data_IF_506175108222
#
_entry.id   IF_506175108222
#
_cell.length_a   1.000
_cell.length_b   1.000
_cell.length_c   1.000
_cell.angle_alpha   90.00
_cell.angle_beta   90.00
_cell.angle_gamma   90.00
#
_symmetry.space_group_name_H-M   'P 1'
#
loop_
_entity.id
_entity.type
_entity.pdbx_description
1 polymer ?
#
# COMPACT_ATOMS: atom_id res chain seq x y z
N UNK A 1 -3.80 -10.66 -6.32
CA UNK A 1 -3.72 -10.04 -6.01
C UNK A 1 -1.99 -9.90 -6.35
N UNK A 2 -1.41 -8.37 -6.49
CA UNK A 2 0.10 -8.23 -7.23
C UNK A 2 0.49 -8.17 -6.10
N UNK A 3 1.34 -8.99 -5.38
CA UNK A 3 2.46 -8.78 -4.29
C UNK A 3 3.10 -7.36 -4.29
N UNK A 4 3.47 -7.20 -5.25
CA UNK A 4 4.59 -5.49 -5.42
C UNK A 4 3.48 -4.67 -4.93
N UNK A 5 4.14 -4.02 -3.97
CA UNK A 5 3.35 -2.50 -3.21
C UNK A 5 4.73 -1.50 -3.76
N UNK A 6 4.10 -0.42 -4.47
CA UNK A 6 4.96 0.61 -5.20
C UNK A 6 5.33 1.50 -4.29
N UNK A 7 6.58 1.55 -3.87
CA UNK A 7 7.08 2.45 -3.31
C UNK A 7 7.62 4.10 -3.66
N UNK A 8 6.86 4.76 -3.36
CA UNK A 8 7.39 6.33 -3.82
C UNK A 8 8.12 7.05 -2.76
N UNK A 9 9.68 7.13 -3.15
CA UNK A 9 10.58 7.89 -2.29
C UNK A 9 10.35 9.51 -2.51
N UNK A 10 9.36 10.08 -1.47
CA UNK A 10 9.65 11.64 -1.47
C UNK A 10 10.39 12.16 -1.19
N UNK A 11 11.39 12.59 -1.93
CA UNK A 11 12.36 13.78 -1.93
C UNK A 11 11.54 15.04 -1.56
N UNK A 12 10.62 15.60 -1.87
CA UNK A 12 9.82 16.96 -1.55
C UNK A 12 10.68 18.00 -2.07
N UNK A 13 10.82 18.36 -1.63
CA UNK A 13 11.70 19.96 -1.50
C UNK A 13 13.19 19.68 -0.22
N UNK A 14 13.56 18.68 0.35
CA UNK A 14 14.74 17.99 0.64
C UNK A 14 16.22 18.58 0.21
N UNK A 15 16.06 18.23 -1.01
CA UNK A 15 17.45 19.48 -2.13
C UNK A 15 16.98 20.83 -1.54
N UNK A 16 16.48 21.41 -0.96
CA UNK A 16 17.04 22.79 -0.53
C UNK A 16 17.48 23.29 -1.37
N UNK A 17 17.23 23.41 -2.29
CA UNK A 17 17.42 23.88 -4.25
C UNK A 17 18.62 23.38 -4.58
N UNK A 18 19.59 22.76 -3.90
CA UNK A 18 20.74 22.07 -4.41
C UNK A 18 20.62 20.83 -5.28
N UNK A 19 21.19 21.18 -6.32
CA UNK A 19 20.84 20.30 -7.51
C UNK A 19 21.57 18.93 -7.18
N UNK A 20 22.88 19.06 -6.61
CA UNK A 20 23.91 17.92 -6.42
C UNK A 20 22.87 16.83 -5.40
N UNK A 21 22.51 17.60 -4.62
CA UNK A 21 21.89 17.16 -3.61
C UNK A 21 20.50 15.75 -3.87
N UNK A 22 20.03 17.01 -4.48
CA UNK A 22 18.39 16.06 -5.61
C UNK A 22 18.98 15.05 -6.34
N UNK A 23 19.96 15.07 -6.71
CA UNK A 23 20.93 14.09 -7.59
C UNK A 23 21.43 12.32 -6.57
N UNK A 24 21.90 12.82 -5.44
CA UNK A 24 22.22 12.15 -4.58
C UNK A 24 20.89 11.31 -3.64
N UNK A 25 20.31 12.18 -3.62
CA UNK A 25 18.20 11.66 -3.11
C UNK A 25 18.28 10.29 -4.31
N UNK A 26 18.58 10.49 -5.49
CA UNK A 26 17.80 9.75 -6.83
C UNK A 26 19.01 8.69 -6.58
N UNK A 27 20.03 8.95 -6.51
CA UNK A 27 21.19 7.50 -5.89
C UNK A 27 20.44 6.49 -4.63
N UNK A 28 20.37 7.56 -3.63
CA UNK A 28 19.71 6.78 -2.58
C UNK A 28 18.80 5.84 -2.69
N UNK A 29 17.59 6.37 -3.54
CA UNK A 29 15.84 6.03 -3.32
C UNK A 29 16.46 4.67 -4.56
N UNK A 30 17.28 4.88 -5.40
CA UNK A 30 17.45 3.96 -6.34
C UNK A 30 17.77 2.46 -5.55
N UNK A 31 19.25 3.03 -4.94
CA UNK A 31 19.60 1.21 -4.39
C UNK A 31 19.08 1.39 -2.72
N UNK A 32 18.23 2.03 -2.59
CA UNK A 32 17.08 1.41 -1.43
C UNK A 32 16.09 0.74 -2.48
N UNK A 33 15.86 0.95 -3.50
CA UNK A 33 15.05 -0.11 -4.33
C UNK A 33 13.63 0.21 -4.49
N UNK A 34 13.14 1.63 -4.18
CA UNK A 34 12.51 2.42 -4.33
C UNK A 34 12.05 2.27 -5.81
N UNK A 35 10.50 2.20 -6.15
CA UNK A 35 10.18 1.86 -7.64
C UNK A 35 10.04 3.56 -8.40
N UNK A 36 9.91 4.45 -7.35
CA UNK A 36 9.69 5.90 -7.58
C UNK A 36 10.48 6.79 -7.14
N UNK A 37 10.93 7.73 -7.36
CA UNK A 37 11.49 9.19 -6.70
C UNK A 37 10.27 10.16 -7.10
N UNK A 38 9.98 11.05 -5.77
CA UNK A 38 9.19 12.18 -6.40
C UNK A 38 9.48 13.53 -5.88
N UNK A 39 9.73 14.47 -6.60
CA UNK A 39 9.72 15.66 -6.43
C UNK A 39 8.23 16.55 -6.63
N UNK A 40 8.59 18.20 -6.26
CA UNK A 40 7.81 19.18 -6.24
C UNK A 40 8.26 20.31 -7.13
N UNK A 41 6.67 20.40 -8.06
CA UNK A 41 7.44 21.52 -8.76
C UNK A 41 6.24 22.69 -9.08
N UNK A 42 7.27 23.63 -8.97
CA UNK A 42 5.70 24.70 -8.24
C UNK A 42 7.19 25.83 -8.70
N UNK A 43 6.05 27.49 -9.12
CA UNK A 43 6.18 28.48 -8.81
C UNK A 43 6.42 29.41 -7.86
N UNK A 44 6.96 30.04 -6.98
CA UNK A 44 6.10 30.46 -5.42
C UNK A 44 5.07 31.61 -5.99
N UNK A 45 5.45 32.58 -7.28
CA UNK A 45 4.46 33.47 -7.74
C UNK A 45 3.14 32.80 -7.93
N UNK A 46 2.69 31.50 -8.41
CA UNK A 46 1.95 30.92 -8.78
C UNK A 46 0.86 30.37 -7.78
N UNK A 47 1.75 29.99 -6.49
CA UNK A 47 1.18 29.08 -5.64
C UNK A 47 0.58 29.61 -4.42
N UNK A 48 1.25 30.46 -4.46
CA UNK A 48 1.11 31.97 -3.09
C UNK A 48 1.44 32.99 -3.15
N UNK A 49 0.64 33.71 -2.29
CA UNK A 49 0.44 35.26 -2.23
C UNK A 49 1.29 35.66 -1.56
N UNK A 50 2.14 37.26 -2.04
CA UNK A 50 2.87 37.58 -1.16
C UNK A 50 3.17 37.88 0.17
N UNK A 51 1.46 37.63 1.13
CA UNK A 51 1.59 38.09 2.29
C UNK A 51 0.67 36.81 2.85
N UNK A 52 0.68 35.26 2.33
CA UNK A 52 0.41 34.50 2.52
C UNK A 52 1.42 34.09 4.29
N UNK A 53 0.49 33.37 5.23
CA UNK A 53 0.83 32.95 6.08
C UNK A 53 2.07 31.47 6.14
N UNK A 54 2.80 31.26 7.21
CA UNK A 54 3.25 29.65 7.04
C UNK A 54 2.67 29.23 8.04
N UNK A 55 2.43 27.32 7.43
CA UNK A 55 1.73 26.92 8.45
C UNK A 55 2.16 26.60 9.86
N UNK A 56 2.23 25.81 10.84
CA UNK A 56 2.67 26.38 12.28
C UNK A 56 4.02 25.16 12.08
N UNK A 57 3.90 24.42 11.27
CA UNK A 57 4.81 23.51 11.37
C UNK A 57 6.49 23.83 10.51
N UNK A 58 6.12 24.67 9.63
CA UNK A 58 6.81 25.41 8.48
C UNK A 58 7.46 26.54 9.86
N UNK A 59 6.90 27.36 10.57
CA UNK A 59 7.03 28.37 11.41
C UNK A 59 8.25 27.43 12.58
N UNK A 60 8.19 26.50 12.78
CA UNK A 60 9.09 25.37 13.68
C UNK A 60 10.48 25.03 13.23
N UNK A 61 10.36 24.69 12.21
CA UNK A 61 11.58 24.07 11.50
C UNK A 61 12.43 25.30 10.34
N UNK A 62 11.46 26.32 9.84
CA UNK A 62 12.56 27.18 8.85
C UNK A 62 13.03 28.81 9.58
N UNK A 63 13.09 29.49 9.15
CA UNK A 63 13.24 31.26 9.79
C UNK A 63 11.73 31.67 10.00
N UNK A 64 11.86 31.97 11.18
CA UNK A 64 10.37 32.46 11.61
C UNK A 64 10.19 34.23 10.94
N UNK A 65 11.27 34.78 10.69
CA UNK A 65 11.20 36.03 9.93
C UNK A 65 10.95 36.29 8.39
N UNK A 66 10.91 35.18 7.85
CA UNK A 66 10.94 35.20 6.19
C UNK A 66 9.64 34.67 6.39
N UNK A 67 8.97 35.13 4.98
CA UNK A 67 7.86 34.77 4.19
C UNK A 67 7.49 33.54 4.03
N UNK A 68 6.28 33.08 3.93
CA UNK A 68 6.27 31.85 3.11
C UNK A 68 6.36 31.89 1.40
N UNK A 69 6.26 32.52 0.74
CA UNK A 69 6.98 33.23 -0.38
C UNK A 69 7.91 32.93 -0.77
N UNK A 70 9.38 33.40 0.35
CA UNK A 70 10.49 33.81 -0.04
C UNK A 70 11.11 32.69 0.43
N UNK A 71 10.43 31.52 1.64
CA UNK A 71 10.33 30.18 1.73
C UNK A 71 10.51 29.33 0.60
N UNK A 72 9.31 29.48 -0.10
CA UNK A 72 9.72 28.51 -0.97
C UNK A 72 9.98 28.70 -2.18
N UNK A 73 10.43 30.04 -2.41
CA UNK A 73 10.74 30.38 -3.89
C UNK A 73 12.53 29.55 -3.96
N UNK A 74 12.91 29.66 -2.34
CA UNK A 74 14.41 29.22 -2.42
C UNK A 74 14.44 27.73 -3.08
N UNK A 75 13.58 26.95 -2.75
CA UNK A 75 12.98 26.05 -2.84
C UNK A 75 12.78 25.45 -4.51
N UNK A 76 12.46 26.44 -5.66
CA UNK A 76 12.17 25.93 -6.55
C UNK A 76 13.46 25.00 -7.74
N UNK A 77 13.03 24.09 -8.27
CA UNK A 77 13.37 23.77 -9.18
C UNK A 77 13.62 24.32 -10.70
N UNK A 78 14.23 24.58 -11.51
CA UNK A 78 14.37 24.89 -12.34
C UNK A 78 13.73 23.82 -13.83
N UNK A 79 13.94 24.50 -15.10
CA UNK A 79 13.46 23.57 -16.11
C UNK A 79 14.77 22.63 -16.23
N UNK A 80 15.85 23.15 -16.35
CA UNK A 80 17.39 22.90 -16.40
C UNK A 80 17.45 21.87 -15.07
N UNK A 81 17.14 21.81 -14.26
CA UNK A 81 17.42 21.00 -12.78
C UNK A 81 16.66 19.68 -13.72
N UNK A 82 15.33 19.72 -13.75
CA UNK A 82 14.29 19.10 -13.87
C UNK A 82 15.02 17.82 -15.47
N UNK A 83 15.72 18.46 -16.49
CA UNK A 83 15.83 17.83 -17.50
C UNK A 83 17.34 17.04 -16.90
N UNK A 84 17.90 17.53 -15.77
CA UNK A 84 19.05 16.56 -15.38
C UNK A 84 18.66 15.66 -14.47
N UNK A 85 18.00 16.05 -13.86
CA UNK A 85 17.20 14.77 -12.93
C UNK A 85 16.22 13.77 -13.07
N UNK A 86 15.67 13.91 -14.48
CA UNK A 86 15.19 13.06 -14.97
C UNK A 86 15.90 12.03 -15.98
N UNK A 87 17.26 12.79 -16.55
CA UNK A 87 17.89 11.89 -17.17
C UNK A 87 19.17 11.15 -15.91
N UNK A 88 18.91 11.63 -15.03
CA UNK A 88 19.78 11.00 -13.79
C UNK A 88 18.90 10.04 -13.16
N UNK A 89 17.77 10.19 -12.98
CA UNK A 89 16.75 9.11 -12.62
C UNK A 89 16.11 7.52 -13.51
N UNK A 90 16.28 8.12 -14.86
CA UNK A 90 16.53 7.33 -16.14
C UNK A 90 18.01 6.40 -16.30
N UNK A 91 18.88 6.81 -15.54
CA UNK A 91 20.37 6.67 -15.90
C UNK A 91 19.96 5.29 -14.43
N UNK A 92 19.52 5.43 -13.19
CA UNK A 92 19.42 4.87 -12.34
C UNK A 92 18.84 3.97 -12.47
N UNK A 93 17.70 3.93 -13.25
CA UNK A 93 16.49 2.83 -13.28
C UNK A 93 15.23 2.87 -12.46
N UNK A 94 15.45 4.55 -11.76
CA UNK A 94 13.93 4.75 -11.14
C UNK A 94 13.11 5.42 -11.87
N UNK A 95 11.80 5.42 -11.30
CA UNK A 95 10.77 5.93 -11.79
C UNK A 95 10.63 7.89 -11.69
N UNK A 96 10.85 8.47 -12.18
CA UNK A 96 11.05 10.26 -12.19
C UNK A 96 9.63 10.47 -11.48
N UNK A 97 9.00 10.60 -10.81
CA UNK A 97 7.35 11.62 -10.09
C UNK A 97 7.70 13.15 -9.85
N UNK A 98 6.93 13.59 -10.24
CA UNK A 98 6.45 15.13 -9.81
C UNK A 98 5.06 15.28 -9.30
N UNK A 99 4.88 16.41 -8.48
CA UNK A 99 3.63 17.05 -7.90
C UNK A 99 3.80 18.35 -8.60
N UNK A 100 2.88 18.90 -9.63
CA UNK A 100 3.00 20.04 -9.83
C UNK A 100 1.95 20.73 -8.75
N UNK A 101 2.15 22.31 -8.89
CA UNK A 101 1.12 23.14 -7.99
C UNK A 101 0.52 24.12 -8.54
N UNK A 102 0.72 24.12 -9.92
CA UNK A 102 0.11 25.66 -10.39
C UNK A 102 0.11 24.60 -12.11
N UNK A 103 -0.50 25.49 -13.29
CA UNK A 103 -0.49 25.41 -14.81
C UNK A 103 1.12 25.06 -15.49
N UNK A 104 1.36 26.67 -15.35
CA UNK A 104 2.90 26.23 -15.65
C UNK A 104 3.70 24.82 -15.47
N UNK A 105 3.91 24.83 -14.17
CA UNK A 105 4.34 23.43 -13.53
C UNK A 105 3.74 22.09 -14.10
N UNK A 106 2.49 21.88 -14.90
CA UNK A 106 2.05 20.74 -14.93
C UNK A 106 2.30 20.52 -16.70
N UNK A 107 2.24 21.85 -17.37
CA UNK A 107 2.72 21.91 -18.88
C UNK A 107 3.83 21.74 -18.73
N UNK A 108 4.57 22.07 -18.07
CA UNK A 108 6.17 21.38 -17.72
C UNK A 108 6.37 19.99 -17.81
N UNK A 109 6.28 19.53 -16.85
CA UNK A 109 6.09 17.94 -16.26
C UNK A 109 4.95 17.23 -17.67
N UNK A 110 4.20 17.18 -18.26
CA UNK A 110 3.47 16.48 -19.18
C UNK A 110 3.25 16.84 -20.16
N UNK A 111 3.90 17.94 -20.87
CA UNK A 111 4.74 18.24 -22.70
C UNK A 111 5.80 18.73 -22.52
N UNK A 112 6.77 18.75 -21.79
CA UNK A 112 7.76 19.11 -22.27
C UNK A 112 8.30 17.99 -21.89
N UNK A 113 8.68 17.39 -20.62
CA UNK A 113 9.14 16.47 -19.94
C UNK A 113 8.55 15.17 -20.53
N UNK A 114 7.28 15.00 -20.98
CA UNK A 114 6.09 13.97 -21.44
C UNK A 114 5.56 12.86 -20.04
N UNK A 115 5.53 13.00 -18.89
CA UNK A 115 5.49 12.17 -17.51
C UNK A 115 3.82 11.93 -17.93
N UNK A 116 3.73 10.68 -17.80
CA UNK A 116 2.37 9.98 -18.08
C UNK A 116 1.73 10.15 -16.68
N UNK A 117 2.49 10.33 -15.69
CA UNK A 117 1.92 10.11 -13.63
C UNK A 117 2.02 11.26 -13.48
N UNK A 118 0.57 11.89 -12.71
CA UNK A 118 1.17 13.02 -12.00
C UNK A 118 0.22 12.99 -10.83
N UNK A 119 0.88 13.41 -9.71
CA UNK A 119 1.08 13.36 -8.40
C UNK A 119 -0.60 14.87 -8.06
N UNK A 120 -1.36 14.14 -7.66
CA UNK A 120 -2.40 15.81 -7.04
C UNK A 120 -1.86 15.49 -5.10
N UNK A 121 -1.62 16.83 -4.93
CA UNK A 121 -1.34 16.48 -3.09
C UNK A 121 -2.63 16.88 -2.92
N UNK A 122 -2.31 16.66 -1.58
CA UNK A 122 -4.09 17.06 -0.84
C UNK A 122 -4.77 18.42 -0.77
N UNK A 123 -4.21 19.60 -0.91
CA UNK A 123 -4.14 21.01 -0.71
C UNK A 123 -4.99 21.30 -2.29
N UNK A 124 -4.76 20.23 -3.08
CA UNK A 124 -5.45 21.09 -4.82
C UNK A 124 -6.61 19.95 -5.04
N UNK A 125 -7.29 19.04 -4.27
CA UNK A 125 -8.18 18.33 -4.35
C UNK A 125 -9.82 18.70 -4.81
N UNK A 126 -9.65 20.34 -4.08
CA UNK A 126 -10.95 20.88 -4.19
C UNK A 126 -10.74 22.07 -5.31
N UNK A 127 -9.44 22.16 -5.99
CA UNK A 127 -9.37 22.57 -7.44
C UNK A 127 -9.63 22.01 -8.81
N UNK A 128 -10.59 22.26 -8.98
CA UNK A 128 -11.63 21.86 -9.63
C UNK A 128 -11.18 22.12 -11.34
N UNK A 129 -10.65 23.10 -11.55
CA UNK A 129 -9.74 23.66 -12.63
C UNK A 129 -9.18 23.30 -12.71
N UNK A 130 -8.09 22.79 -12.06
CA UNK A 130 -6.76 22.39 -11.89
C UNK A 130 -6.15 20.81 -12.39
N UNK A 131 -7.73 20.34 -11.52
CA UNK A 131 -7.76 18.47 -11.51
C UNK A 131 -8.47 18.11 -13.10
N UNK A 132 -9.01 18.94 -13.46
CA UNK A 132 -9.61 19.05 -15.27
C UNK A 132 -8.47 19.31 -16.02
N UNK A 133 -7.63 20.21 -15.85
CA UNK A 133 -5.90 20.69 -16.50
C UNK A 133 -5.28 19.00 -16.33
N UNK A 134 -5.20 18.43 -15.50
CA UNK A 134 -3.96 17.55 -15.08
C UNK A 134 -4.98 16.00 -15.84
N UNK A 135 -6.20 15.94 -15.37
CA UNK A 135 -7.15 14.91 -16.44
C UNK A 135 -6.83 14.91 -17.97
N UNK A 136 -6.86 16.00 -18.26
CA UNK A 136 -6.77 16.40 -19.62
C UNK A 136 -5.43 16.00 -20.64
N UNK A 137 -4.27 15.89 -19.52
CA UNK A 137 -2.71 16.32 -19.74
C UNK A 137 -2.09 14.75 -19.39
N UNK A 138 -2.59 14.23 -18.24
CA UNK A 138 -2.12 12.87 -17.96
C UNK A 138 -2.41 11.73 -18.59
N UNK A 139 -1.87 10.75 -18.24
CA UNK A 139 -2.19 9.08 -18.55
C UNK A 139 -3.06 8.74 -17.01
N UNK A 140 -2.24 8.72 -16.29
CA UNK A 140 -2.41 8.42 -14.40
C UNK A 140 -1.93 9.43 -13.63
N UNK A 141 -3.18 9.26 -12.40
CA UNK A 141 -2.88 9.94 -11.11
C UNK A 141 -2.78 9.00 -9.86
N UNK A 142 -1.81 9.96 -9.20
CA UNK A 142 -1.98 9.73 -7.49
C UNK A 142 -2.56 11.22 -6.86
N UNK A 143 -3.58 10.42 -6.63
CA UNK A 143 -4.87 11.49 -5.89
C UNK A 143 -4.39 11.28 -4.19
N UNK A 144 -3.53 12.55 -3.49
CA UNK A 144 -3.98 12.42 -2.06
C UNK A 144 -5.31 12.56 -1.30
N UNK A 145 -5.53 12.26 0.14
CA UNK A 145 -6.85 12.79 -0.23
C UNK A 145 -6.75 13.51 1.79
N UNK A 146 -5.80 14.00 2.11
CA UNK A 146 -5.76 14.86 3.55
C UNK A 146 -6.57 15.81 3.81
N UNK A 147 -7.32 16.27 4.83
CA UNK A 147 -7.70 17.45 5.15
C UNK A 147 -9.60 17.05 4.54
N UNK A 148 -9.96 16.07 3.33
CA UNK A 148 -11.27 15.90 2.90
C UNK A 148 -12.30 14.68 3.23
N UNK A 149 -13.29 15.30 3.09
CA UNK A 149 -14.86 14.42 3.81
C UNK A 149 -14.36 13.57 2.20
N UNK A 150 -15.68 12.11 2.81
CA UNK A 150 -15.79 11.72 1.19
C UNK A 150 -16.19 12.07 -0.15
N UNK A 151 -17.48 13.15 0.25
CA UNK A 151 -18.07 14.09 -0.82
C UNK A 151 -16.92 15.22 -1.29
N UNK A 152 -15.69 15.79 -0.73
CA UNK A 152 -14.86 16.24 -1.81
C UNK A 152 -14.23 15.72 -2.37
N UNK A 153 -13.83 14.26 -1.87
CA UNK A 153 -13.22 12.84 -3.02
C UNK A 153 -13.73 12.96 -4.00
N UNK A 154 -15.40 12.22 -3.72
CA UNK A 154 -16.10 12.09 -4.75
C UNK A 154 -16.23 13.42 -5.89
N UNK A 155 -16.53 14.26 -5.75
CA UNK A 155 -16.25 15.92 -6.18
C UNK A 155 -14.85 16.10 -7.14
N UNK A 156 -14.00 15.53 -6.74
CA UNK A 156 -12.63 15.77 -7.47
C UNK A 156 -12.73 14.38 -8.34
N UNK A 157 -13.13 13.26 -7.82
CA UNK A 157 -13.20 12.06 -9.34
C UNK A 157 -13.77 12.54 -10.18
N UNK A 158 -15.27 12.89 -9.52
CA UNK A 158 -16.23 13.54 -10.99
C UNK A 158 -15.48 14.61 -12.02
N UNK A 159 -14.64 15.45 -11.56
CA UNK A 159 -13.81 16.55 -12.22
C UNK A 159 -12.88 15.48 -13.12
N UNK A 160 -12.33 14.58 -12.67
CA UNK A 160 -11.24 13.59 -13.35
C UNK A 160 -11.57 12.76 -14.19
N UNK A 161 -13.38 11.94 -14.05
CA UNK A 161 -14.06 11.57 -14.68
C UNK A 161 -14.19 12.19 -15.64
N UNK A 162 -14.76 13.10 -16.31
CA UNK A 162 -15.24 14.40 -17.28
C UNK A 162 -14.16 14.52 -17.85
N UNK A 163 -13.20 14.93 -17.23
CA UNK A 163 -11.63 14.90 -17.96
C UNK A 163 -11.30 13.78 -18.55
N UNK A 164 -10.84 12.47 -18.07
CA UNK A 164 -10.66 11.41 -18.79
C UNK A 164 -11.30 11.01 -19.98
N UNK A 165 -12.79 11.38 -20.19
CA UNK A 165 -13.76 10.50 -20.92
C UNK A 165 -14.41 11.72 -21.89
N UNK A 166 -13.94 13.24 -22.13
CA UNK A 166 -14.67 13.95 -23.17
C UNK A 166 -13.83 14.80 -23.69
N UNK A 167 -13.95 15.15 -24.66
CA UNK A 167 -13.02 15.51 -25.49
C UNK A 167 -12.80 17.03 -24.48
N UNK A 168 -11.55 17.88 -25.05
CA UNK A 168 -11.27 19.26 -24.60
C UNK A 168 -11.73 19.76 -25.05
N UNK A 169 -12.60 20.17 -25.78
CA UNK A 169 -13.62 21.23 -26.53
C UNK A 169 -14.86 21.16 -25.48
N UNK A 170 -15.36 20.06 -24.57
CA UNK A 170 -16.39 19.71 -23.96
C UNK A 170 -16.33 20.84 -22.71
N UNK A 171 -17.46 21.69 -22.46
CA UNK A 171 -17.88 22.93 -21.71
C UNK A 171 -17.74 22.08 -20.29
N UNK A 172 -16.99 22.31 -19.37
CA UNK A 172 -17.23 21.75 -17.99
C UNK A 172 -18.30 23.15 -17.09
N UNK A 173 -19.08 21.63 -16.63
CA UNK A 173 -20.54 22.24 -15.69
C UNK A 173 -20.43 21.25 -14.85
N UNK A 174 -20.68 21.20 -13.61
CA UNK A 174 -21.10 20.64 -12.69
C UNK A 174 -22.15 19.32 -12.43
N UNK A 175 -22.98 19.45 -13.20
CA UNK A 175 -23.87 18.70 -14.13
C UNK A 175 -23.64 17.19 -14.76
N UNK A 176 -22.15 18.05 -15.38
CA UNK A 176 -21.44 17.04 -16.33
C UNK A 176 -20.61 16.40 -15.75
N UNK A 177 -20.30 16.66 -14.63
CA UNK A 177 -18.89 16.39 -13.65
C UNK A 177 -19.17 15.15 -13.05
N UNK A 178 -21.40 15.05 -12.33
CA UNK A 178 -21.63 14.03 -11.88
C UNK A 178 -22.41 13.37 -12.92
N UNK A 179 -22.51 13.38 -14.02
CA UNK A 179 -22.87 12.52 -15.00
C UNK A 179 -22.26 11.68 -15.68
N UNK A 180 -20.24 11.86 -15.85
CA UNK A 180 -19.38 11.18 -16.20
C UNK A 180 -18.89 10.43 -14.78
N UNK A 181 -18.76 11.29 -13.72
CA UNK A 181 -18.48 9.75 -12.36
C UNK A 181 -19.44 8.70 -12.54
N UNK A 182 -20.98 8.85 -12.55
CA UNK A 182 -22.05 7.25 -12.91
C UNK A 182 -21.74 7.26 -13.87
N UNK A 183 -21.56 7.35 -15.20
CA UNK A 183 -21.66 7.16 -16.43
C UNK A 183 -20.47 5.24 -16.50
N UNK A 184 -20.58 4.49 -16.85
CA UNK A 184 -19.98 3.24 -16.88
C UNK A 184 -17.89 3.67 -17.75
N UNK A 185 -18.17 4.60 -18.61
CA UNK A 185 -16.90 4.94 -19.22
C UNK A 185 -16.19 5.77 -18.00
N UNK A 186 -17.06 6.87 -17.63
CA UNK A 186 -16.09 7.63 -16.16
C UNK A 186 -16.09 6.42 -15.19
N UNK A 187 -16.35 5.42 -14.48
CA UNK A 187 -15.67 4.55 -13.56
C UNK A 187 -14.97 3.69 -13.87
N UNK A 188 -15.18 3.27 -15.53
CA UNK A 188 -13.93 2.48 -16.00
C UNK A 188 -13.02 3.59 -15.97
N UNK A 189 -12.40 4.55 -16.26
CA UNK A 189 -11.69 5.31 -16.52
C UNK A 189 -10.76 5.96 -14.72
N UNK A 190 -11.70 6.10 -14.30
CA UNK A 190 -11.16 6.16 -12.93
C UNK A 190 -10.37 5.02 -11.99
N UNK A 191 -11.17 3.62 -12.55
CA UNK A 191 -9.93 2.54 -12.01
C UNK A 191 -9.03 2.14 -13.00
N UNK A 192 -8.53 2.50 -13.89
CA UNK A 192 -7.90 2.24 -14.47
C UNK A 192 -6.79 3.39 -14.58
N UNK A 193 -7.14 4.73 -14.28
CA UNK A 193 -5.74 5.88 -14.33
C UNK A 193 -6.14 6.50 -12.75
N UNK A 194 -6.80 6.41 -11.92
CA UNK A 194 -6.60 6.61 -10.74
C UNK A 194 -6.22 6.02 -9.36
N UNK A 195 -5.37 6.17 -8.33
CA UNK A 195 -5.26 5.82 -7.38
C UNK A 195 -4.83 6.91 -6.37
N UNK A 196 -5.81 6.49 -5.23
CA UNK A 196 -5.99 7.23 -4.21
C UNK A 196 -5.54 7.05 -3.00
N UNK A 197 -4.84 8.21 -2.44
CA UNK A 197 -3.68 7.63 -1.06
C UNK A 197 -4.31 8.34 -0.03
N UNK A 198 -4.56 7.57 1.00
CA UNK A 198 -4.92 8.06 2.51
C UNK A 198 -3.69 8.95 3.11
N UNK A 199 -4.04 9.89 3.58
CA UNK A 199 -2.76 11.11 4.90
C UNK A 199 -3.66 11.59 4.98
N UNK A 200 -2.62 12.06 6.35
CA UNK A 200 -2.95 12.77 7.12
C UNK A 200 -1.70 14.32 7.09
N UNK A 201 -2.75 15.36 6.58
CA UNK A 201 -1.74 16.60 6.14
C UNK A 201 -0.99 17.54 7.58
N UNK A 202 -0.03 16.83 8.17
CA UNK A 202 0.68 17.15 9.17
C UNK A 202 2.01 16.68 9.71
N UNK A 203 3.36 17.48 9.82
CA UNK A 203 4.24 16.91 9.52
C UNK A 203 5.29 17.41 10.75
N UNK A 204 5.30 16.28 11.75
CA UNK A 204 5.20 14.72 11.48
C UNK A 204 3.38 14.74 11.90
N UNK A 205 2.74 13.54 11.69
CA UNK A 205 1.83 13.59 11.97
C UNK A 205 1.44 12.35 12.78
N UNK A 206 0.62 12.93 13.89
CA UNK A 206 0.35 12.35 15.20
C UNK A 206 0.09 10.95 15.19
N UNK A 207 -0.36 9.88 15.95
CA UNK A 207 -0.24 8.92 15.66
C UNK A 207 -1.44 8.15 15.14
N UNK A 208 -2.37 8.68 16.49
CA UNK A 208 -3.59 8.71 17.10
C UNK A 208 -4.35 9.24 15.97
N UNK A 209 -3.89 10.44 15.00
CA UNK A 209 -4.72 11.00 13.88
C UNK A 209 -4.63 10.79 12.77
N UNK A 210 -4.05 9.23 12.52
CA UNK A 210 -3.52 8.62 10.92
C UNK A 210 -4.95 8.13 10.95
N UNK A 211 -5.70 6.96 11.56
CA UNK A 211 -7.06 6.39 11.02
C UNK A 211 -6.72 5.51 9.57
N UNK A 212 -5.96 4.60 9.88
CA UNK A 212 -5.16 3.78 8.69
C UNK A 212 -6.96 3.07 8.15
N UNK A 213 -7.83 2.97 9.20
CA UNK A 213 -9.27 2.13 8.61
C UNK A 213 -9.59 3.34 7.77
N UNK A 214 -9.45 4.17 7.11
CA UNK A 214 -10.01 5.25 6.28
C UNK A 214 -9.53 5.23 5.13
N UNK A 215 -8.31 4.10 4.41
CA UNK A 215 -8.12 3.24 3.59
C UNK A 215 -9.37 2.20 3.07
N UNK A 216 -9.81 1.87 4.13
CA UNK A 216 -10.59 0.63 3.63
C UNK A 216 -11.61 1.35 3.44
N UNK A 217 -11.84 2.41 3.55
CA UNK A 217 -13.10 3.26 3.47
C UNK A 217 -13.05 4.20 2.31
N UNK A 218 -12.26 4.95 1.94
CA UNK A 218 -11.97 4.81 0.22
C UNK A 218 -12.10 3.52 -0.37
N UNK A 219 -11.43 2.61 -0.49
CA UNK A 219 -11.77 1.19 -1.24
C UNK A 219 -12.89 0.70 -1.46
N UNK A 220 -13.57 0.80 -0.24
CA UNK A 220 -15.35 0.11 -0.41
C UNK A 220 -15.96 1.60 -1.26
N UNK A 221 -15.86 2.22 -0.48
CA UNK A 221 -16.80 3.58 -1.10
C UNK A 221 -16.61 3.76 -3.00
N UNK A 222 -15.31 4.00 -3.39
CA UNK A 222 -14.82 4.18 -4.50
C UNK A 222 -14.89 3.03 -5.94
N UNK A 223 -14.38 2.01 -5.11
CA UNK A 223 -13.84 0.39 -5.94
C UNK A 223 -12.56 0.84 -6.70
N UNK A 224 -11.51 2.03 -6.02
CA UNK A 224 -10.17 2.60 -6.48
C UNK A 224 -9.05 1.97 -5.74
N UNK A 225 -8.00 1.62 -6.12
CA UNK A 225 -6.89 1.00 -5.85
C UNK A 225 -6.65 2.53 -4.75
N UNK A 226 -6.16 1.72 -3.73
CA UNK A 226 -5.88 2.70 -2.68
C UNK A 226 -4.52 2.59 -2.18
N UNK A 227 -3.72 3.40 -1.29
CA UNK A 227 -2.42 3.57 -0.87
C UNK A 227 -2.46 4.48 0.57
N UNK A 228 -1.34 4.68 0.70
CA UNK A 228 -1.05 5.54 1.46
C UNK A 228 0.10 6.46 1.61
N UNK A 229 0.52 7.46 1.95
CA UNK A 229 1.23 8.74 2.06
C UNK A 229 1.29 8.91 3.48
N UNK A 230 2.28 8.84 3.79
CA UNK A 230 2.65 8.63 5.18
C UNK A 230 3.81 9.94 5.64
N UNK A 231 3.19 10.20 6.82
CA UNK A 231 3.99 11.71 7.37
C UNK A 231 4.45 11.32 8.80
N UNK A 232 3.84 10.27 9.19
CA UNK A 232 4.55 10.01 10.86
C UNK A 232 6.00 9.76 10.65
N UNK A 233 6.54 9.57 12.25
CA UNK A 233 7.51 9.47 12.39
C UNK A 233 7.62 7.74 12.03
N UNK A 234 9.21 7.39 11.81
CA UNK A 234 9.75 6.21 10.91
C UNK A 234 8.88 5.20 9.88
N UNK A 235 8.32 4.05 9.94
CA UNK A 235 8.13 3.61 8.99
C UNK A 235 7.14 2.14 9.38
N UNK A 236 6.99 2.18 10.63
CA UNK A 236 6.07 1.03 11.03
C UNK A 236 4.40 1.42 10.80
N UNK A 237 3.91 2.40 10.43
CA UNK A 237 2.55 2.81 10.02
C UNK A 237 2.47 2.50 8.90
N UNK A 238 3.27 3.21 7.94
CA UNK A 238 3.73 2.55 6.35
C UNK A 238 3.65 1.46 6.53
N UNK A 239 4.36 0.24 7.04
CA UNK A 239 4.13 -1.05 7.43
C UNK A 239 2.79 -1.74 7.74
N UNK A 240 2.51 -1.26 8.73
CA UNK A 240 0.98 -1.39 8.80
C UNK A 240 -0.14 -1.16 7.82
N UNK A 241 0.14 0.14 6.94
CA UNK A 241 -0.69 0.10 5.65
C UNK A 241 -0.51 -0.91 4.58
N UNK A 242 0.55 -1.33 4.50
CA UNK A 242 0.98 -2.91 3.66
C UNK A 242 0.36 -3.54 4.00
N UNK A 243 0.51 -4.34 5.32
CA UNK A 243 -0.59 -5.35 5.75
C UNK A 243 -2.24 -5.26 5.59
N UNK A 244 -2.89 -3.65 5.46
CA UNK A 244 -4.10 -3.40 5.27
C UNK A 244 -4.30 -3.47 3.80
N UNK A 245 -3.48 -3.82 2.63
CA UNK A 245 -3.64 -4.03 1.55
C UNK A 245 -3.25 -2.38 0.66
N UNK A 246 -2.14 -1.75 1.12
CA UNK A 246 -1.73 -0.64 0.50
C UNK A 246 -1.49 -0.45 -0.86
N UNK A 247 -1.96 -0.40 -2.02
CA UNK A 247 -0.96 -0.88 -3.51
C UNK A 247 0.27 0.25 -3.35
N UNK A 248 0.02 1.47 -2.96
CA UNK A 248 1.32 2.56 -3.29
C UNK A 248 1.21 3.08 -1.46
N UNK A 249 2.63 3.17 -1.60
CA UNK A 249 3.78 3.76 -0.16
C UNK A 249 3.65 5.03 -0.60
N UNK A 250 3.48 6.36 0.07
CA UNK A 250 4.69 7.62 -0.29
C UNK A 250 4.98 8.01 0.64
N UNK A 251 6.47 7.97 1.20
CA UNK A 251 7.24 8.74 2.30
C UNK A 251 8.24 9.43 1.90
N UNK A 252 7.91 10.75 2.54
CA UNK A 252 9.00 11.88 2.82
C UNK A 252 10.38 10.91 3.20
N UNK A 253 12.03 11.44 2.37
CA UNK A 253 13.05 10.87 2.87
C UNK A 253 14.16 12.12 2.65
N UNK A 254 15.30 12.03 3.44
CA UNK A 254 15.90 12.96 3.68
C UNK A 254 17.16 12.69 3.62
N UNK A 255 18.19 13.21 3.20
CA UNK A 255 20.21 12.37 3.33
C UNK A 255 20.12 12.67 4.89
N UNK A 256 19.94 13.97 5.51
CA UNK A 256 19.96 13.91 7.02
C UNK A 256 18.65 14.85 7.84
N UNK A 257 18.36 14.22 9.06
CA UNK A 257 17.24 14.73 9.83
C UNK A 257 17.48 15.97 10.04
N UNK A 258 18.83 16.50 10.22
CA UNK A 258 19.35 17.71 11.24
C UNK A 258 19.68 19.03 9.78
N UNK A 259 19.18 18.35 8.63
CA UNK A 259 19.40 19.47 7.49
C UNK A 259 18.13 20.84 8.18
N UNK A 260 18.71 21.90 7.58
CA UNK A 260 17.79 23.00 7.68
C UNK A 260 16.93 22.89 6.19
N UNK A 261 14.87 23.01 7.19
CA UNK A 261 14.25 22.58 6.11
C UNK A 261 12.73 22.65 6.26
N UNK A 262 11.81 22.25 5.57
CA UNK A 262 10.05 22.72 6.38
C UNK A 262 10.15 20.68 6.50
N UNK A 263 10.95 19.99 5.98
CA UNK A 263 10.60 18.33 5.72
C UNK A 263 11.26 17.37 6.29
N UNK A 264 12.42 17.86 6.52
CA UNK A 264 13.38 17.51 6.88
C UNK A 264 12.89 16.22 8.36
N UNK A 265 12.74 16.98 9.02
CA UNK A 265 11.61 16.56 10.55
C UNK A 265 10.82 15.36 10.63
N UNK A 266 10.71 15.39 9.49
CA UNK A 266 9.24 14.61 9.18
C UNK A 266 9.85 13.40 8.28
N UNK A 267 10.92 13.06 7.43
CA UNK A 267 11.15 12.61 6.42
C UNK A 267 12.01 11.44 7.38
N UNK A 268 12.17 10.17 6.99
CA UNK A 268 13.12 8.89 7.46
C UNK A 268 14.46 9.19 6.43
N UNK A 269 15.25 8.72 7.34
CA UNK A 269 16.64 8.60 6.80
C UNK A 269 16.93 7.72 5.77
N UNK A 270 18.54 7.29 4.97
CA UNK A 270 18.91 6.43 3.99
C UNK A 270 18.18 4.63 4.22
N UNK A 271 18.88 4.34 5.53
CA UNK A 271 18.69 2.89 6.25
C UNK A 271 16.95 2.71 6.44
N UNK A 272 16.80 3.91 6.67
CA UNK A 272 15.04 3.43 7.15
C UNK A 272 14.31 3.41 6.13
N UNK A 273 14.48 3.91 4.92
CA UNK A 273 13.84 3.87 3.50
C UNK A 273 14.21 2.48 2.63
N UNK A 274 15.57 2.15 3.24
CA UNK A 274 16.29 0.63 2.63
C UNK A 274 15.03 -0.14 3.46
N UNK A 275 14.83 -0.02 4.95
CA UNK A 275 14.24 -0.85 6.05
C UNK A 275 12.31 -1.02 4.66
N UNK A 276 12.34 0.22 5.08
CA UNK A 276 10.71 0.16 4.41
C UNK A 276 10.68 -0.12 3.26
N UNK A 277 11.52 -0.44 2.07
CA UNK A 277 11.29 -1.03 0.92
C UNK A 277 11.31 -2.92 1.19
N UNK A 278 12.36 -3.08 1.57
CA UNK A 278 12.60 -4.29 2.02
C UNK A 278 11.38 -5.37 2.91
N UNK A 279 11.26 -4.25 3.64
CA UNK A 279 10.08 -4.70 4.66
C UNK A 279 8.58 -5.15 3.93
N UNK A 280 8.07 -3.69 3.37
CA UNK A 280 7.33 -4.23 2.82
C UNK A 280 7.06 -5.09 1.26
N UNK A 281 7.85 -5.42 0.89
CA UNK A 281 8.29 -6.94 -0.04
C UNK A 281 7.80 -8.09 0.43
N UNK A 282 8.65 -7.82 1.94
CA UNK A 282 8.64 -8.92 2.67
C UNK A 282 7.14 -9.31 3.22
N UNK A 283 6.35 -8.32 3.80
CA UNK A 283 4.64 -8.34 4.02
C UNK A 283 3.81 -8.43 2.87
N UNK A 284 4.11 -8.03 1.68
CA UNK A 284 3.31 -8.21 0.44
C UNK A 284 3.66 -9.65 0.08
N UNK A 285 4.32 -10.24 0.15
CA UNK A 285 4.65 -12.08 -0.08
C UNK A 285 4.01 -12.86 0.92
N UNK A 286 4.07 -12.19 2.26
CA UNK A 286 3.02 -12.58 3.09
C UNK A 286 1.98 -12.75 3.23
N UNK A 287 1.19 -11.77 2.34
CA UNK A 287 -0.19 -11.51 2.86
C UNK A 287 -0.90 -12.69 2.17
N UNK A 288 -0.70 -13.58 1.27
CA UNK A 288 -1.01 -14.65 0.19
C UNK A 288 -2.22 -14.85 -0.01
N UNK A 289 -2.49 -15.34 -0.17
CA UNK A 289 -4.63 -15.43 -1.29
C UNK A 289 -5.67 -15.30 -0.30
N UNK A 290 -5.48 -15.69 1.23
CA UNK A 290 -6.78 -15.50 2.00
C UNK A 290 -7.41 -17.04 2.07
N UNK A 291 -6.55 -17.82 1.17
CA UNK A 291 -7.43 -19.49 1.43
C UNK A 291 -6.52 -20.57 2.41
N UNK A 292 -7.17 -20.73 4.06
CA UNK A 292 -6.66 -21.32 4.86
C UNK A 292 -6.18 -22.86 4.40
N UNK A 293 -5.46 -23.32 4.18
CA UNK A 293 -4.86 -23.87 3.71
C UNK A 293 -3.67 -25.18 4.08
N UNK A 294 -3.06 -26.10 3.62
CA UNK A 294 -1.83 -26.60 4.46
C UNK A 294 -0.95 -25.90 3.15
N UNK A 295 -0.01 -25.42 3.59
CA UNK A 295 1.29 -25.06 2.50
C UNK A 295 1.94 -25.97 2.19
N UNK A 296 2.67 -26.20 0.64
CA UNK A 296 4.07 -27.20 0.72
C UNK A 296 4.64 -27.69 1.88
N UNK A 297 5.43 -26.38 2.66
CA UNK A 297 6.19 -26.60 3.49
C UNK A 297 5.63 -27.49 4.83
N UNK A 298 4.39 -26.94 5.07
CA UNK A 298 3.55 -28.33 6.10
C UNK A 298 2.98 -29.08 5.63
N UNK A 299 2.97 -29.69 4.89
CA UNK A 299 2.29 -30.97 3.93
C UNK A 299 3.54 -32.03 4.45
N UNK A 300 4.65 -31.58 4.04
CA UNK A 300 5.92 -32.86 4.76
C UNK A 300 5.38 -33.20 6.32
N UNK A 301 5.36 -32.03 6.95
CA UNK A 301 5.05 -31.96 8.40
C UNK A 301 3.71 -32.73 9.57
N UNK A 302 3.03 -32.56 8.08
CA UNK A 302 1.28 -33.12 8.21
C UNK A 302 1.49 -34.21 9.37
N UNK A 303 1.89 -35.43 8.50
CA UNK A 303 1.90 -36.70 8.73
C UNK A 303 2.55 -37.33 10.23
N UNK A 304 3.90 -36.65 10.31
CA UNK A 304 5.16 -36.20 11.61
C UNK A 304 4.36 -35.87 12.72
N UNK A 305 3.77 -34.51 12.49
CA UNK A 305 3.26 -33.71 13.73
C UNK A 305 1.76 -34.03 14.38
N UNK A 306 0.72 -34.49 13.17
CA UNK A 306 -0.88 -34.54 13.42
C UNK A 306 -0.58 -35.89 14.24
N UNK A 307 -1.76 -36.20 15.35
CA UNK A 307 -1.65 -37.75 15.87
C UNK A 307 -3.00 -38.82 15.10
N UNK A 308 -2.32 -39.98 15.31
CA UNK A 308 -3.80 -41.11 14.96
C UNK A 308 -4.57 -41.61 16.17
N UNK A 309 -5.11 -42.39 15.99
CA UNK A 309 -5.80 -43.00 17.60
C UNK A 309 -4.50 -44.44 17.05
N UNK A 310 -4.82 -44.76 18.23
CA UNK A 310 -3.62 -45.79 18.53
C UNK A 310 -4.30 -47.01 20.37
N UNK A 311 -4.31 -48.08 19.99
CA UNK A 311 -4.14 -49.25 21.15
C UNK A 311 -3.12 -48.48 22.58
N UNK A 312 -4.22 -47.55 23.44
CA UNK A 312 -3.38 -47.49 24.32
C UNK A 312 -2.90 -48.24 25.67
N UNK A 313 -3.28 -49.95 25.25
CA UNK A 313 -3.08 -51.42 25.97
C UNK A 313 -2.96 -52.40 24.78
N UNK A 314 -3.22 -54.09 24.93
CA UNK A 314 -3.16 -54.48 23.63
C UNK A 314 -5.02 -54.89 23.94
N UNK A 315 -5.46 -54.84 23.00
CA UNK A 315 -7.13 -54.87 22.47
C UNK A 315 -7.40 -56.21 21.74
N UNK A 316 -8.00 -57.26 22.39
CA UNK A 316 -8.41 -58.95 22.14
C UNK A 316 -8.65 -58.37 20.83
N UNK A 317 -9.05 -59.16 19.76
CA UNK A 317 -9.79 -59.07 18.59
C UNK A 317 -11.59 -59.39 19.05
N UNK A 318 -11.82 -58.76 18.76
CA UNK A 318 -13.86 -58.82 19.37
C UNK A 318 -13.92 -58.02 20.84
N UNK A 319 -12.85 -57.44 21.23
CA UNK A 319 -12.83 -56.30 22.35
C UNK A 319 -13.41 -55.21 22.03
N UNK A 320 -14.37 -54.58 23.01
CA UNK A 320 -14.82 -53.08 22.52
C UNK A 320 -14.22 -52.34 22.80
N UNK A 321 -14.13 -51.00 21.79
CA UNK A 321 -13.25 -49.40 22.52
C UNK A 321 -13.87 -48.96 23.12
N UNK A 322 -12.56 -48.69 24.31
CA UNK A 322 -13.30 -47.60 24.92
C UNK A 322 -12.37 -46.67 25.45
N UNK A 323 -13.00 -45.51 26.32
CA UNK A 323 -11.65 -44.31 26.65
C UNK A 323 -10.74 -44.44 27.26
N UNK A 324 -10.29 -46.07 27.85
CA UNK A 324 -9.13 -46.56 28.52
C UNK A 324 -8.50 -46.85 27.62
N UNK A 325 -8.73 -47.97 26.42
CA UNK A 325 -7.75 -48.24 25.46
C UNK A 325 -7.75 -48.10 24.18
N UNK A 326 -8.08 -47.11 23.53
CA UNK A 326 -8.13 -46.11 22.85
C UNK A 326 -7.35 -44.65 23.17
N UNK A 327 -6.28 -44.21 22.35
CA UNK A 327 -5.18 -42.73 23.13
C UNK A 327 -5.20 -42.43 21.86
N UNK A 328 -4.72 -40.97 21.57
CA UNK A 328 -4.25 -40.35 20.78
C UNK A 328 -2.96 -39.57 20.77
N UNK A 329 -1.97 -40.68 19.77
CA UNK A 329 -0.55 -40.85 19.45
C UNK A 329 -0.39 -40.08 18.06
N UNK A 330 1.07 -39.57 17.84
CA UNK A 330 1.81 -39.05 16.55
C UNK A 330 2.22 -41.01 15.99
N UNK A 331 2.69 -40.85 14.88
CA UNK A 331 2.11 -40.03 14.26
C UNK A 331 0.36 -39.85 13.55
N UNK A 332 0.66 -38.96 12.50
CA UNK A 332 -0.86 -38.48 11.58
C UNK A 332 -0.67 -39.53 10.39
N UNK A 333 -1.12 -40.86 10.63
CA UNK A 333 -0.65 -41.86 8.68
C UNK A 333 -1.87 -43.09 9.38
N UNK A 334 -2.29 -42.65 10.62
CA UNK A 334 -3.31 -44.02 10.86
C UNK A 334 -5.20 -43.14 10.66
N UNK A 335 -6.09 -43.57 11.58
CA UNK A 335 -6.87 -43.46 11.95
C UNK A 335 -7.28 -41.81 12.69
N UNK A 336 -7.96 -41.20 11.88
CA UNK A 336 -7.82 -39.59 12.44
C UNK A 336 -8.49 -39.56 13.74
N UNK A 337 -8.06 -38.89 14.58
CA UNK A 337 -8.56 -38.29 16.09
C UNK A 337 -9.98 -37.75 15.92
N UNK A 338 -10.61 -37.42 14.78
CA UNK A 338 -12.06 -36.85 14.29
C UNK A 338 -12.73 -38.49 14.82
N UNK A 339 -12.57 -39.55 14.38
CA UNK A 339 -13.44 -40.40 14.35
C UNK A 339 -13.12 -41.06 16.00
N UNK A 340 -12.83 -40.48 16.94
CA UNK A 340 -12.87 -41.72 18.10
C UNK A 340 -14.05 -41.93 18.46
N UNK A 341 -15.19 -40.79 18.11
CA UNK A 341 -16.33 -41.16 19.27
C UNK A 341 -17.14 -42.38 18.28
N UNK A 342 -16.93 -42.37 16.99
CA UNK A 342 -17.49 -43.12 15.92
C UNK A 342 -16.52 -45.05 16.16
N UNK A 343 -15.63 -44.64 17.02
CA UNK A 343 -15.06 -46.43 17.36
C UNK A 343 -15.22 -46.78 18.72
N UNK A 344 -15.45 -45.76 20.24
CA UNK A 344 -15.96 -45.75 20.88
C UNK A 344 -17.31 -46.61 21.01
N UNK A 345 -17.28 -48.16 21.65
CA UNK A 345 -18.66 -48.96 21.72
C UNK A 345 -18.27 -50.32 20.70
N UNK A 346 -18.03 -49.81 19.68
CA UNK A 346 -17.61 -51.01 18.39
C UNK A 346 -16.35 -52.18 18.76
N UNK A 347 -16.30 -52.90 18.35
CA UNK A 347 -15.99 -54.18 18.19
C UNK A 347 -14.46 -54.26 17.60
N UNK A 348 -13.35 -54.86 18.55
CA UNK A 348 -11.77 -54.42 17.42
C UNK A 348 -11.91 -56.14 16.72
N UNK A 349 -11.79 -55.36 15.20
CA UNK A 349 -11.90 -56.66 14.34
C UNK A 349 -10.80 -57.78 14.30
N UNK A 350 -9.68 -57.21 14.85
CA UNK A 350 -8.68 -57.71 14.87
C UNK A 350 -7.67 -57.22 16.45
N UNK A 351 -6.75 -58.14 16.72
CA UNK A 351 -5.88 -57.80 17.86
C UNK A 351 -5.25 -56.79 17.23
N UNK A 352 -5.26 -55.73 18.79
CA UNK A 352 -4.49 -54.85 18.43
C UNK A 352 -2.99 -54.93 19.58
N UNK A 353 -1.70 -54.40 19.15
CA UNK A 353 -0.51 -54.50 20.48
C UNK A 353 -0.74 -52.68 20.99
N UNK A 354 0.15 -52.81 22.24
CA UNK A 354 0.11 -51.32 22.62
C UNK A 354 0.87 -50.43 21.58
N UNK A 355 0.54 -49.30 21.83
CA UNK A 355 0.88 -47.97 20.47
C UNK A 355 0.60 -48.29 18.94
N UNK A 356 0.23 -49.73 18.91
CA UNK A 356 -0.20 -49.94 17.29
C UNK A 356 -1.17 -49.09 16.71
N UNK A 357 -1.52 -48.25 15.62
CA UNK A 357 -2.23 -47.66 14.88
C UNK A 357 -3.70 -47.90 14.35
N UNK A 358 -4.72 -47.69 15.25
CA UNK A 358 -5.91 -48.17 14.64
C UNK A 358 -6.54 -47.90 13.25
N UNK A 359 -6.53 -48.93 12.24
CA UNK A 359 -6.37 -48.90 10.66
C UNK A 359 -8.47 -49.33 10.31
N UNK A 360 -9.26 -47.82 10.16
CA UNK A 360 -10.80 -48.22 10.13
C UNK A 360 -10.96 -49.06 8.84
N UNK A 361 -9.96 -49.14 7.48
CA UNK A 361 -10.22 -50.45 6.45
C UNK A 361 -10.01 -51.59 7.34
N UNK A 362 -9.51 -52.15 8.31
CA UNK A 362 -9.41 -53.42 8.91
C UNK A 362 -10.87 -53.83 9.61
N UNK A 363 -11.23 -53.03 10.08
CA UNK A 363 -12.41 -52.94 10.72
C UNK A 363 -13.75 -52.67 10.08
N UNK A 364 -14.11 -52.29 8.79
CA UNK A 364 -14.86 -52.12 7.93
C UNK A 364 -15.15 -53.43 6.39
N UNK A 365 -14.18 -54.19 7.13
CA UNK A 365 -14.47 -55.38 6.27
C UNK A 365 -15.65 -56.54 6.39
N UNK A 366 -16.66 -56.15 7.38
CA UNK A 366 -17.56 -57.27 7.68
C UNK A 366 -18.93 -56.72 7.57
N UNK A 367 -19.09 -55.72 7.58
CA UNK A 367 -20.54 -55.01 7.49
C UNK A 367 -21.34 -54.98 5.86
N UNK A 368 -20.54 -56.01 4.88
CA UNK A 368 -21.29 -56.03 3.62
C UNK A 368 -21.30 -57.66 3.44
N UNK A 369 -21.08 -58.49 3.97
CA UNK A 369 -21.33 -59.88 3.90
C UNK A 369 -22.51 -60.56 4.37
N UNK A 370 -23.68 -59.65 4.61
CA UNK A 370 -25.02 -60.38 4.88
C UNK A 370 -26.08 -59.68 4.45
N UNK A 371 -26.22 -59.35 3.42
CA UNK A 371 -27.98 -59.75 2.73
C UNK A 371 -27.86 -60.37 1.14
#
# INVERSE_FOLDING_TARGET
MNSHVYIIAEAGVNHNGDLDRAKQMIDVAADAGADAIKFQTFRAEYVVSRNAPKAEYQIRTTDRTESQFDMIRKLELTETHHEVLIAHAKMRGITFLSTPFDEHSLHLLTTRFGLQTIKIPSGEITNAPFLLNIARAAQRVILSTGMCTLAEVEAALSVLAFGFTTPTTAIPQREKFEQSFISEAGQRALRDRVTLLHCTTEYPAPFDEVNLRAMDTLAVAFGLPVGYSDHTPGIHISLAAVARGAQVIEKHFTLDNNLPGPDHKASIEPDELRALVRQSREIGQAMGDGIKRPTASEWKNRNIARKSLVAAKIIQAGEIFTQENLICKRPGNGNSPFNYWDLIGESAVIKYESDQLILLEQNKKRTYSNE
#
